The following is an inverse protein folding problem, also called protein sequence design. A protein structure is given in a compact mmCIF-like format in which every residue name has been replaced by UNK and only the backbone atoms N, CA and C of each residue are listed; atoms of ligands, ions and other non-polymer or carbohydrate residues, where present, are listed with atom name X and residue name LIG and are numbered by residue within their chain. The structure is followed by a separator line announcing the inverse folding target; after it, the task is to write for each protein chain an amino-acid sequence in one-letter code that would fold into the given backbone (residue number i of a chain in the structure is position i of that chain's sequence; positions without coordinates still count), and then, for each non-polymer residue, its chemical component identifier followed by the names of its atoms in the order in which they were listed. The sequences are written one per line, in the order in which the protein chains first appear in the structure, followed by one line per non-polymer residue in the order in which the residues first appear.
data_IF_406634423889
#
_entry.id   IF_406634423889
#
_cell.length_a   1.000
_cell.length_b   1.000
_cell.length_c   1.000
_cell.angle_alpha   90.00
_cell.angle_beta   90.00
_cell.angle_gamma   90.00
#
_symmetry.space_group_name_H-M   'P 1'
#
loop_
_entity.id
_entity.type
_entity.pdbx_description
1 polymer ?
#
# COMPACT_ATOMS: atom_id res chain seq x y z
N UNK A 1 4.64 5.12 -21.41
CA UNK A 1 4.86 5.54 -19.79
C UNK A 1 5.95 5.33 -19.57
N UNK A 2 6.78 6.70 -19.05
CA UNK A 2 7.99 5.77 -18.47
C UNK A 2 7.97 5.32 -16.92
N UNK A 3 8.78 4.03 -16.61
CA UNK A 3 9.19 3.53 -15.60
C UNK A 3 10.16 4.26 -14.70
N UNK A 4 9.82 4.30 -13.37
CA UNK A 4 11.28 4.63 -12.98
C UNK A 4 12.03 4.35 -12.51
N UNK A 5 13.46 4.49 -13.05
CA UNK A 5 14.56 3.71 -12.61
C UNK A 5 14.98 3.46 -10.93
N UNK A 6 14.40 4.36 -10.31
CA UNK A 6 15.11 3.80 -8.65
C UNK A 6 13.65 4.21 -7.83
N UNK A 7 13.95 4.08 -6.68
CA UNK A 7 13.10 4.06 -5.79
C UNK A 7 13.14 5.29 -5.19
N UNK A 8 13.82 6.47 -5.45
CA UNK A 8 13.94 7.83 -5.04
C UNK A 8 13.00 8.23 -6.56
N UNK A 9 12.80 7.99 -7.71
CA UNK A 9 12.00 8.42 -8.54
C UNK A 9 9.98 7.70 -8.15
N UNK A 10 10.16 7.02 -8.06
CA UNK A 10 8.98 6.16 -7.41
C UNK A 10 8.54 6.84 -6.06
N UNK A 11 9.00 6.80 -5.41
CA UNK A 11 8.56 7.68 -4.18
C UNK A 11 8.01 9.42 -4.58
N UNK A 12 9.09 9.95 -5.94
CA UNK A 12 8.17 10.88 -6.31
C UNK A 12 7.35 11.22 -7.01
N UNK A 13 6.66 9.69 -8.01
CA UNK A 13 5.63 9.27 -8.27
C UNK A 13 4.62 9.11 -7.88
N UNK A 14 5.06 8.99 -6.58
CA UNK A 14 3.89 8.65 -5.70
C UNK A 14 3.41 10.26 -5.33
N UNK A 15 4.23 11.02 -4.39
CA UNK A 15 4.01 12.11 -4.45
C UNK A 15 3.27 13.09 -5.36
N UNK A 16 3.59 13.39 -6.73
CA UNK A 16 2.84 13.99 -7.79
C UNK A 16 1.47 13.05 -7.78
N UNK A 17 1.47 11.94 -8.94
CA UNK A 17 0.55 11.13 -8.85
C UNK A 17 -0.68 10.31 -8.27
N UNK A 18 -0.03 9.81 -6.73
CA UNK A 18 -1.07 9.43 -6.07
C UNK A 18 -1.06 10.45 -5.01
N UNK A 19 -0.55 10.96 -4.36
CA UNK A 19 -0.84 11.76 -3.20
C UNK A 19 -1.58 13.29 -3.93
N UNK A 20 -1.16 13.89 -5.25
CA UNK A 20 -1.80 15.08 -5.27
C UNK A 20 -2.70 14.91 -6.09
N UNK A 21 -4.03 13.92 -5.92
CA UNK A 21 -4.84 13.80 -5.55
C UNK A 21 -6.09 14.13 -5.01
N UNK A 22 -5.31 14.80 -3.75
CA UNK A 22 -6.09 14.84 -2.43
C UNK A 22 -5.82 16.66 -2.37
N UNK A 23 -4.96 17.46 -3.58
CA UNK A 23 -5.12 18.59 -3.64
C UNK A 23 -6.70 19.28 -3.67
N UNK A 24 -6.34 20.66 -2.95
CA UNK A 24 -7.63 21.49 -3.28
C UNK A 24 -8.65 20.87 -2.23
N UNK A 25 -8.74 19.81 -1.43
CA UNK A 25 -10.08 19.20 -0.35
C UNK A 25 -9.76 20.47 0.35
N UNK A 26 -8.59 20.62 0.54
CA UNK A 26 -8.79 21.61 1.99
C UNK A 26 -9.67 22.49 2.22
N UNK A 27 -10.55 22.83 0.81
CA UNK A 27 -10.95 24.14 1.48
C UNK A 27 -12.63 23.78 1.27
N UNK A 28 -13.23 22.48 0.76
CA UNK A 28 -14.10 21.82 0.83
C UNK A 28 -14.44 21.12 2.53
N UNK A 29 -13.17 20.71 2.85
CA UNK A 29 -13.26 20.39 4.43
C UNK A 29 -13.51 21.41 5.05
N UNK A 30 -12.86 22.78 5.02
CA UNK A 30 -13.13 23.77 6.00
C UNK A 30 -14.65 24.48 5.86
N UNK A 31 -15.00 24.38 4.70
CA UNK A 31 -16.22 24.85 4.71
C UNK A 31 -17.52 23.93 5.31
N UNK A 32 -17.10 22.50 5.30
CA UNK A 32 -18.09 21.83 6.09
C UNK A 32 -17.91 22.14 7.66
N UNK A 33 -16.50 22.29 7.95
CA UNK A 33 -16.14 22.52 9.74
C UNK A 33 -16.63 23.59 9.73
N UNK A 34 -16.65 24.82 9.53
CA UNK A 34 -17.12 26.27 9.44
C UNK A 34 -18.89 26.32 9.54
N UNK A 35 -19.20 25.84 8.74
CA UNK A 35 -20.94 25.38 8.43
C UNK A 35 -21.48 25.10 9.79
N UNK A 36 -20.60 23.69 10.79
CA UNK A 36 -20.89 23.23 11.62
C UNK A 36 -20.75 24.38 12.90
N UNK A 37 -19.85 24.54 13.37
CA UNK A 37 -19.21 25.43 13.89
C UNK A 37 -19.82 27.18 14.03
N UNK A 38 -20.72 27.65 13.17
CA UNK A 38 -21.56 28.33 13.04
C UNK A 38 -23.02 27.89 13.75
N UNK A 39 -23.09 27.13 13.38
CA UNK A 39 -24.19 26.45 14.11
C UNK A 39 -24.05 25.94 15.63
N UNK A 40 -23.13 25.53 15.96
CA UNK A 40 -22.65 25.10 17.50
C UNK A 40 -22.43 26.05 18.19
N UNK A 41 -21.86 27.37 17.90
CA UNK A 41 -20.62 28.56 18.48
C UNK A 41 -21.08 29.76 18.29
N UNK A 42 -21.60 30.17 17.00
CA UNK A 42 -22.17 31.28 16.90
C UNK A 42 -23.55 31.58 17.21
N UNK A 43 -23.96 30.46 16.41
CA UNK A 43 -26.00 30.46 17.20
C UNK A 43 -26.08 29.87 18.02
N UNK A 44 -25.75 29.88 18.75
CA UNK A 44 -25.40 29.04 20.45
C UNK A 44 -26.73 29.59 20.86
N UNK A 45 -27.77 28.12 21.52
CA UNK A 45 -29.07 28.43 22.22
C UNK A 45 -30.32 28.41 20.80
N UNK A 46 -29.78 28.78 19.73
CA UNK A 46 -30.65 28.63 18.87
C UNK A 46 -31.35 27.20 17.96
N UNK A 47 -30.91 26.08 18.39
CA UNK A 47 -30.59 24.71 17.88
C UNK A 47 -30.69 23.63 19.28
N UNK A 48 -31.91 22.74 19.15
CA UNK A 48 -31.53 21.58 20.16
C UNK A 48 -30.39 20.41 20.19
N UNK A 49 -30.06 20.10 21.25
CA UNK A 49 -28.77 18.96 21.03
C UNK A 49 -28.95 18.11 19.70
N UNK A 50 -30.34 17.26 20.10
CA UNK A 50 -30.68 16.42 18.73
C UNK A 50 -30.06 16.86 17.45
N UNK A 51 -31.15 18.27 17.04
CA UNK A 51 -30.13 18.87 15.36
C UNK A 51 -28.68 18.77 15.66
N UNK A 52 -27.86 19.62 16.81
CA UNK A 52 -26.50 19.46 16.51
C UNK A 52 -25.58 18.31 16.77
N UNK A 53 -26.13 16.81 16.87
CA UNK A 53 -25.54 15.77 17.33
C UNK A 53 -26.06 15.53 15.59
N UNK A 54 -27.42 15.61 15.06
CA UNK A 54 -27.51 15.45 13.37
C UNK A 54 -26.55 16.12 12.72
N UNK A 55 -26.74 16.94 12.85
CA UNK A 55 -25.59 18.03 11.82
C UNK A 55 -24.34 18.19 12.05
N UNK A 56 -23.99 17.22 13.18
CA UNK A 56 -22.32 16.68 13.57
C UNK A 56 -21.82 15.48 12.84
N UNK A 57 -22.84 14.43 12.94
CA UNK A 57 -22.90 12.87 11.85
C UNK A 57 -23.32 13.54 10.44
N UNK A 58 -23.96 14.46 10.22
CA UNK A 58 -24.37 14.48 8.37
C UNK A 58 -22.43 15.10 8.23
N UNK A 59 -22.28 15.97 8.67
CA UNK A 59 -20.74 17.02 8.26
C UNK A 59 -19.61 16.03 8.54
N UNK A 60 -19.33 14.48 9.19
CA UNK A 60 -18.86 13.23 9.29
C UNK A 60 -18.76 12.96 8.00
N UNK A 61 -20.51 12.31 7.88
CA UNK A 61 -20.74 11.37 6.76
C UNK A 61 -19.78 12.26 5.30
N UNK A 62 -20.45 13.65 5.55
CA UNK A 62 -19.89 14.40 3.79
C UNK A 62 -18.37 14.49 3.79
N UNK A 63 -17.66 14.66 5.32
CA UNK A 63 -16.26 14.54 5.35
C UNK A 63 -15.36 13.44 4.58
N UNK A 64 -16.55 11.98 5.17
CA UNK A 64 -15.82 10.92 4.64
C UNK A 64 -15.88 10.86 3.18
N UNK A 65 -17.30 11.16 2.38
CA UNK A 65 -17.49 10.78 1.01
C UNK A 65 -16.49 11.39 0.47
N UNK A 66 -16.40 13.01 0.61
CA UNK A 66 -15.35 14.00 0.40
C UNK A 66 -14.01 13.06 0.00
N UNK A 67 -13.15 12.22 1.50
CA UNK A 67 -12.14 11.32 1.36
C UNK A 67 -12.21 10.61 0.20
N UNK A 68 -13.46 9.53 0.38
CA UNK A 68 -13.78 7.85 -0.08
C UNK A 68 -13.71 8.55 -1.99
N UNK A 69 -13.94 9.50 -2.52
CA UNK A 69 -14.07 10.01 -3.65
C UNK A 69 -12.32 10.12 -4.00
N UNK A 70 -11.46 10.59 -3.73
CA UNK A 70 -10.32 10.96 -3.69
C UNK A 70 -9.14 9.67 -3.49
N UNK A 71 -9.41 8.98 -2.43
CA UNK A 71 -9.07 7.63 -2.04
C UNK A 71 -9.28 6.74 -3.41
N UNK A 72 -10.34 6.39 -3.88
CA UNK A 72 -10.34 5.89 -5.17
C UNK A 72 -9.87 6.19 -6.29
N UNK A 73 -9.60 7.59 -6.83
CA UNK A 73 -8.81 7.81 -7.83
C UNK A 73 -7.18 7.40 -7.08
N UNK A 74 -7.04 7.85 -6.16
CA UNK A 74 -5.44 7.39 -5.51
C UNK A 74 -5.12 5.70 -5.66
N UNK A 75 -6.11 5.21 -5.64
CA UNK A 75 -5.94 3.78 -5.39
C UNK A 75 -5.86 3.18 -6.70
N UNK A 76 -6.68 3.86 -7.70
CA UNK A 76 -6.62 3.30 -9.25
C UNK A 76 -5.47 4.27 -10.17
N UNK A 77 -4.19 5.39 -9.55
CA UNK A 77 -3.21 5.40 -9.79
C UNK A 77 -2.41 4.69 -9.74
N UNK A 78 -2.47 4.52 -8.17
CA UNK A 78 -1.53 3.58 -8.00
C UNK A 78 -1.56 1.46 -8.50
N UNK A 79 -2.78 1.52 -8.81
CA UNK A 79 -2.81 0.06 -9.46
C UNK A 79 -2.20 0.27 -11.05
N UNK A 80 -2.38 1.42 -11.65
CA UNK A 80 -1.59 2.10 -12.82
C UNK A 80 0.01 1.89 -12.91
N UNK A 81 0.22 2.54 -11.97
CA UNK A 81 1.74 2.51 -11.20
C UNK A 81 2.00 1.10 -10.98
N UNK A 82 1.51 -0.08 -10.55
CA UNK A 82 1.77 -1.10 -10.06
C UNK A 82 2.12 -1.81 -11.14
N UNK A 83 1.17 -2.05 -12.37
CA UNK A 83 1.04 -2.38 -13.92
C UNK A 83 2.48 -2.55 -14.22
N UNK A 84 3.09 -0.97 -13.94
CA UNK A 84 4.94 -0.47 -14.50
C UNK A 84 5.32 -1.55 -14.07
N UNK A 85 5.10 -1.83 -13.02
CA UNK A 85 5.97 -2.69 -12.44
C UNK A 85 6.10 -4.83 -12.07
N UNK A 86 5.02 -4.98 -11.79
CA UNK A 86 5.01 -6.35 -12.44
C UNK A 86 5.60 -7.20 -13.40
N UNK A 87 6.49 -7.80 -13.61
CA UNK A 87 6.33 -8.92 -14.60
C UNK A 87 5.68 -9.58 -15.69
N UNK A 88 5.60 -9.24 -16.71
CA UNK A 88 4.22 -9.81 -17.65
C UNK A 88 5.33 -10.68 -17.68
N UNK A 89 4.95 -11.73 -17.13
CA UNK A 89 5.22 -13.81 -17.33
C UNK A 89 4.67 -13.65 -18.95
N UNK A 90 6.03 -13.63 -19.77
CA UNK A 90 5.97 -14.11 -20.74
C UNK A 90 4.89 -15.57 -20.64
N UNK A 91 3.82 -16.05 -21.33
CA UNK A 91 3.33 -17.28 -21.33
C UNK A 91 3.89 -18.43 -22.09
N UNK A 92 4.72 -18.92 -21.34
CA UNK A 92 5.50 -20.26 -21.51
C UNK A 92 4.82 -20.64 -22.77
N UNK A 93 5.36 -20.85 -24.20
CA UNK A 93 5.03 -21.03 -25.45
C UNK A 93 4.73 -22.72 -25.12
N UNK A 94 3.65 -23.04 -25.42
CA UNK A 94 3.45 -24.50 -25.21
C UNK A 94 3.77 -25.38 -26.15
N UNK A 95 4.41 -26.50 -26.41
CA UNK A 95 4.92 -27.06 -27.08
C UNK A 95 4.12 -27.24 -28.22
N UNK A 96 4.65 -27.20 -29.43
CA UNK A 96 3.40 -27.38 -30.73
C UNK A 96 3.54 -28.77 -30.88
N UNK A 97 4.72 -29.17 -31.56
CA UNK A 97 5.01 -30.43 -31.82
C UNK A 97 4.78 -31.55 -31.31
N UNK A 98 4.93 -33.15 -31.18
CA UNK A 98 5.15 -34.30 -30.46
C UNK A 98 6.30 -34.47 -29.71
N UNK A 99 7.07 -34.03 -31.09
CA UNK A 99 8.66 -34.37 -30.74
C UNK A 99 8.88 -33.39 -29.53
N UNK A 100 8.66 -31.77 -29.88
CA UNK A 100 9.10 -31.01 -28.87
C UNK A 100 8.48 -31.05 -27.24
N UNK A 101 7.17 -31.91 -27.17
CA UNK A 101 6.83 -32.43 -26.37
C UNK A 101 7.64 -33.76 -25.35
N UNK A 102 7.94 -34.50 -26.14
CA UNK A 102 8.76 -35.25 -25.83
C UNK A 102 9.93 -34.47 -25.11
N UNK A 103 10.82 -34.27 -25.79
CA UNK A 103 12.25 -33.55 -25.40
C UNK A 103 11.85 -32.47 -24.27
N UNK A 104 10.86 -31.52 -23.50
CA UNK A 104 10.39 -30.91 -22.73
C UNK A 104 10.25 -31.78 -21.42
N UNK A 105 9.65 -33.01 -21.46
CA UNK A 105 9.26 -34.00 -20.54
C UNK A 105 10.44 -34.57 -20.37
N UNK A 106 11.91 -34.92 -21.06
CA UNK A 106 12.31 -36.06 -20.89
C UNK A 106 13.42 -34.50 -19.94
N UNK A 107 13.61 -33.26 -20.29
CA UNK A 107 13.85 -32.12 -19.76
C UNK A 107 14.07 -31.92 -18.42
N UNK A 108 12.42 -31.92 -18.34
CA UNK A 108 11.34 -32.06 -16.61
C UNK A 108 11.61 -32.77 -16.43
N UNK A 109 12.01 -33.98 -16.52
CA UNK A 109 12.06 -35.42 -15.89
C UNK A 109 13.57 -35.14 -15.42
N UNK A 110 14.95 -34.58 -16.08
CA UNK A 110 16.14 -34.67 -15.78
C UNK A 110 16.20 -33.41 -14.81
N UNK A 111 15.84 -32.06 -15.01
CA UNK A 111 15.65 -31.24 -13.58
C UNK A 111 15.04 -32.23 -12.59
N UNK A 112 14.08 -32.74 -12.75
CA UNK A 112 13.71 -32.92 -11.20
C UNK A 112 14.48 -34.29 -10.41
N UNK A 113 15.00 -35.12 -11.51
CA UNK A 113 16.26 -35.61 -11.21
C UNK A 113 17.10 -35.13 -10.31
N UNK A 114 17.64 -33.79 -10.66
CA UNK A 114 19.05 -33.15 -10.56
C UNK A 114 18.54 -32.69 -8.92
N UNK A 115 17.15 -31.83 -9.05
CA UNK A 115 16.68 -31.13 -8.24
C UNK A 115 16.65 -32.56 -6.75
N UNK A 116 16.74 -33.15 -6.83
CA UNK A 116 15.73 -34.42 -5.61
C UNK A 116 17.46 -34.72 -5.22
N UNK A 117 18.32 -35.06 -6.37
CA UNK A 117 19.92 -35.20 -5.63
C UNK A 117 20.19 -34.26 -5.12
N UNK A 118 20.36 -33.00 -5.45
CA UNK A 118 20.78 -32.17 -5.02
C UNK A 118 20.26 -31.68 -3.13
N UNK A 119 19.00 -31.81 -3.42
CA UNK A 119 18.16 -31.42 -1.78
C UNK A 119 18.74 -32.65 -1.07
N UNK A 120 18.98 -34.01 -1.31
CA UNK A 120 19.08 -35.46 -1.32
C UNK A 120 20.81 -35.18 -0.47
N UNK A 121 21.91 -34.65 -1.12
CA UNK A 121 23.35 -34.90 -1.31
C UNK A 121 23.45 -33.67 -0.11
N UNK A 122 23.10 -32.43 0.34
CA UNK A 122 22.79 -31.61 1.40
C UNK A 122 22.52 -31.66 2.42
N UNK A 123 23.13 -31.45 3.89
CA UNK A 123 23.08 -32.04 4.95
C UNK A 123 22.22 -30.44 5.51
N UNK A 124 22.37 -29.19 5.05
CA UNK A 124 21.79 -28.13 5.23
C UNK A 124 20.44 -28.17 3.93
N UNK A 125 19.70 -28.91 4.25
CA UNK A 125 18.55 -29.12 3.52
C UNK A 125 17.25 -27.48 3.13
N UNK A 126 17.15 -26.39 3.84
CA UNK A 126 16.80 -25.24 3.69
C UNK A 126 17.34 -24.08 2.91
N UNK A 127 19.20 -24.36 2.57
CA UNK A 127 19.99 -23.86 2.12
C UNK A 127 19.75 -24.37 0.47
N UNK A 128 20.18 -25.34 0.31
CA UNK A 128 20.02 -26.20 -0.48
C UNK A 128 18.32 -25.64 -1.81
N UNK A 129 17.02 -25.69 -0.68
CA UNK A 129 16.05 -24.95 -1.17
C UNK A 129 16.19 -23.99 -2.03
N UNK A 130 16.36 -23.32 -0.71
CA UNK A 130 16.45 -21.71 -1.45
C UNK A 130 16.76 -21.65 -2.63
N UNK A 131 18.50 -21.95 -2.65
CA UNK A 131 18.97 -21.83 -4.01
C UNK A 131 18.53 -22.30 -4.87
N UNK A 132 18.15 -23.91 -5.08
CA UNK A 132 17.33 -24.52 -6.49
C UNK A 132 15.60 -23.59 -6.72
N UNK A 133 15.36 -22.80 -5.59
CA UNK A 133 14.20 -22.09 -6.08
C UNK A 133 14.32 -20.45 -6.51
N UNK A 134 15.10 -20.10 -6.29
CA UNK A 134 16.09 -19.10 -6.87
C UNK A 134 16.76 -19.49 -8.72
N UNK A 135 17.26 -20.69 -8.57
CA UNK A 135 17.55 -20.95 -10.24
C UNK A 135 16.47 -21.53 -11.01
N UNK A 136 15.28 -22.20 -10.38
CA UNK A 136 14.12 -22.44 -11.11
C UNK A 136 12.98 -21.37 -11.05
N UNK A 137 12.78 -19.98 -10.40
CA UNK A 137 11.90 -19.00 -10.32
C UNK A 137 11.46 -18.78 -11.29
N UNK A 138 10.98 -18.97 -11.95
CA UNK A 138 10.83 -19.08 -13.54
C UNK A 138 10.15 -20.52 -14.18
N UNK A 139 9.96 -21.49 -13.56
CA UNK A 139 9.44 -22.86 -13.97
C UNK A 139 8.61 -23.22 -13.13
N UNK A 140 7.43 -22.95 -13.50
CA UNK A 140 6.40 -23.57 -12.70
C UNK A 140 6.24 -25.01 -11.68
N UNK A 141 6.70 -25.57 -13.20
CA UNK A 141 6.81 -27.00 -13.19
C UNK A 141 7.95 -27.33 -11.67
N UNK A 142 8.48 -26.99 -11.85
CA UNK A 142 9.72 -27.41 -10.89
C UNK A 142 9.29 -26.59 -9.33
N UNK A 143 9.00 -25.31 -9.58
CA UNK A 143 8.23 -24.55 -8.06
C UNK A 143 7.27 -25.52 -7.41
N UNK A 144 6.34 -26.05 -8.35
CA UNK A 144 5.20 -26.65 -7.48
C UNK A 144 6.11 -28.08 -7.19
N UNK A 145 7.21 -28.42 -7.71
CA UNK A 145 7.60 -30.03 -7.54
C UNK A 145 8.14 -30.01 -5.91
N UNK A 146 9.11 -28.69 -5.82
CA UNK A 146 10.03 -27.80 -4.97
C UNK A 146 8.84 -27.80 -3.46
N UNK A 147 7.59 -26.69 -3.92
CA UNK A 147 6.59 -26.60 -3.01
C UNK A 147 5.98 -28.06 -2.19
N UNK A 148 5.87 -29.10 -3.11
CA UNK A 148 5.85 -30.83 -2.32
C UNK A 148 6.88 -31.24 -1.75
N UNK A 149 8.07 -31.07 -2.21
CA UNK A 149 9.22 -31.99 -1.18
C UNK A 149 9.26 -30.38 0.03
N UNK A 150 9.25 -29.71 -0.31
CA UNK A 150 9.08 -28.85 1.20
C UNK A 150 8.50 -29.25 2.58
N UNK A 151 7.90 -29.86 2.19
CA UNK A 151 7.19 -30.93 3.44
C UNK A 151 7.90 -31.94 4.20
N UNK A 152 9.25 -32.04 2.99
CA UNK A 152 10.36 -33.05 4.30
C UNK A 152 11.12 -32.29 4.88
N UNK A 153 10.94 -30.80 4.85
CA UNK A 153 11.01 -30.01 5.69
C UNK A 153 10.87 -30.17 7.15
N UNK A 154 11.93 -29.52 8.58
CA UNK A 154 11.40 -29.81 9.86
C UNK A 154 10.01 -28.55 9.32
N UNK A 155 9.01 -28.31 10.45
CA UNK A 155 8.07 -27.08 10.75
C UNK A 155 8.43 -25.61 10.63
N UNK A 156 9.75 -25.58 11.67
CA UNK A 156 10.41 -24.64 11.84
C UNK A 156 11.25 -23.88 10.71
N UNK A 157 11.97 -24.96 9.80
CA UNK A 157 12.77 -24.34 8.38
C UNK A 157 11.85 -24.03 7.50
N UNK A 158 10.77 -24.92 7.19
CA UNK A 158 9.89 -24.78 6.31
C UNK A 158 9.17 -23.35 5.91
N UNK A 159 8.83 -22.91 7.56
CA UNK A 159 8.39 -21.98 7.87
C UNK A 159 9.41 -20.48 7.21
N UNK A 160 10.41 -20.67 8.14
CA UNK A 160 11.35 -19.88 7.70
C UNK A 160 12.30 -19.75 6.14
N UNK A 161 12.07 -20.88 5.35
CA UNK A 161 12.34 -20.54 4.24
C UNK A 161 11.42 -19.61 3.19
N UNK A 162 10.01 -20.12 3.75
CA UNK A 162 8.52 -19.40 2.98
C UNK A 162 8.59 -17.88 3.60
N UNK A 163 9.69 -17.86 4.48
CA UNK A 163 9.47 -16.08 4.47
C UNK A 163 10.80 -15.74 4.23
N UNK A 164 11.93 -16.38 3.63
CA UNK A 164 12.59 -15.67 3.47
C UNK A 164 12.49 -15.81 1.71
N UNK A 165 12.21 -16.68 1.27
CA UNK A 165 11.78 -16.80 -0.63
C UNK A 165 10.65 -15.88 -0.28
N UNK A 166 10.10 -15.18 0.16
CA UNK A 166 8.74 -13.94 0.27
C UNK A 166 9.54 -13.10 0.19
N UNK A 167 10.42 -13.00 1.53
CA UNK A 167 10.94 -11.37 1.37
C UNK A 167 12.15 -10.96 -0.01
N UNK A 168 12.78 -11.90 -0.74
CA UNK A 168 13.69 -12.28 -1.45
C UNK A 168 13.53 -12.00 -3.10
N UNK A 169 12.35 -12.37 -3.51
CA UNK A 169 11.72 -12.56 -4.42
C UNK A 169 10.47 -11.14 -4.73
N UNK A 170 10.08 -10.50 -3.16
CA UNK A 170 9.28 -9.17 -3.07
C UNK A 170 10.18 -8.17 -3.96
N UNK A 171 9.66 -7.80 -5.42
CA UNK A 171 10.49 -6.39 -6.24
C UNK A 171 10.45 -5.66 -4.94
N UNK A 172 11.64 -4.63 -4.78
CA UNK A 172 11.09 -3.50 -3.89
C UNK A 172 10.49 -2.55 -3.77
N UNK A 173 10.20 -2.38 -5.44
CA UNK A 173 9.01 -1.35 -6.53
C UNK A 173 7.84 -1.53 -5.67
N UNK A 174 7.50 -2.91 -5.66
CA UNK A 174 5.90 -3.90 -5.53
C UNK A 174 6.42 -3.76 -3.86
N UNK A 175 7.13 -4.29 -3.03
CA UNK A 175 7.45 -3.82 -1.30
C UNK A 175 6.48 -2.47 -1.78
N UNK A 176 7.28 -1.28 -2.00
CA UNK A 176 6.60 0.19 -1.90
C UNK A 176 5.51 0.67 -2.08
N UNK A 177 5.40 -0.06 -3.43
CA UNK A 177 3.49 -0.08 -3.78
C UNK A 177 2.51 -0.25 -2.63
N UNK A 178 2.80 -1.76 -2.33
CA UNK A 178 1.89 -2.44 -1.46
C UNK A 178 2.07 -1.51 0.15
N UNK A 179 3.13 -0.99 0.46
CA UNK A 179 2.76 0.21 1.48
C UNK A 179 2.04 1.10 1.46
N UNK A 180 2.27 1.90 0.49
CA UNK A 180 1.42 3.36 -0.05
C UNK A 180 -0.23 2.35 -0.42
N UNK A 181 -0.66 1.02 -1.07
CA UNK A 181 -2.20 0.02 -0.59
C UNK A 181 -2.04 0.56 0.33
N UNK A 182 -1.41 -0.33 1.43
CA UNK A 182 -1.96 -0.26 3.15
C UNK A 182 -2.41 0.77 3.60
N UNK A 183 -1.62 1.64 2.84
CA UNK A 183 -1.73 2.95 3.94
C UNK A 183 -2.65 3.85 3.61
N UNK A 184 -3.75 4.15 2.35
CA UNK A 184 -4.63 4.15 1.55
C UNK A 184 -5.84 3.40 1.92
N UNK A 185 -5.90 2.23 2.26
CA UNK A 185 -6.85 1.46 2.44
C UNK A 185 -6.95 2.12 4.38
N UNK A 186 -5.83 1.80 5.33
CA UNK A 186 -6.17 2.23 6.27
C UNK A 186 -6.90 3.98 6.58
N UNK A 187 -6.99 4.27 5.55
CA UNK A 187 -7.36 5.83 5.71
C UNK A 187 -9.17 5.49 5.09
N UNK A 188 -9.28 4.98 4.45
CA UNK A 188 -10.65 4.51 4.02
C UNK A 188 -11.66 3.48 5.47
N UNK A 189 -10.87 3.11 6.25
CA UNK A 189 -11.48 2.16 7.44
C UNK A 189 -12.48 3.08 8.36
N UNK A 190 -13.71 2.97 8.25
CA UNK A 190 -14.79 3.01 9.19
C UNK A 190 -14.54 4.07 10.23
N UNK A 191 -13.31 3.60 10.74
CA UNK A 191 -13.17 3.51 12.06
C UNK A 191 -12.14 4.91 12.19
N UNK A 192 -11.94 5.48 10.95
CA UNK A 192 -10.38 6.33 11.00
C UNK A 192 -11.47 7.59 11.24
N UNK A 193 -10.88 8.30 12.06
CA UNK A 193 -11.26 9.61 12.38
C UNK A 193 -10.59 10.64 11.59
N UNK A 194 -9.51 10.70 11.11
CA UNK A 194 -8.48 11.89 10.62
C UNK A 194 -8.81 11.24 9.47
N UNK A 195 -8.19 12.99 8.96
CA UNK A 195 -8.36 13.84 7.91
C UNK A 195 -7.05 14.09 7.25
N UNK A 196 -6.38 13.54 6.12
CA UNK A 196 -5.25 13.86 4.70
C UNK A 196 -5.32 15.45 4.67
N UNK A 197 -4.29 15.94 5.22
CA UNK A 197 -4.76 17.77 5.09
C UNK A 197 -3.11 17.52 3.58
N UNK A 198 -3.37 18.10 2.52
CA UNK A 198 -2.13 18.07 1.59
C UNK A 198 -1.47 19.41 2.01
N UNK A 199 -0.02 19.38 2.39
CA UNK A 199 0.57 21.06 2.73
C UNK A 199 0.54 21.45 1.10
N UNK A 200 0.36 22.84 1.17
CA UNK A 200 0.05 23.30 0.48
C UNK A 200 1.46 23.82 -0.69
N UNK A 201 2.05 23.78 -1.47
CA UNK A 201 2.68 22.99 -2.47
C UNK A 201 4.42 24.32 -1.98
N UNK A 202 5.22 23.60 -1.07
CA UNK A 202 6.44 23.99 -1.11
C UNK A 202 7.06 23.71 0.50
N UNK A 203 6.30 23.32 0.95
CA UNK A 203 6.89 22.91 2.76
C UNK A 203 6.83 21.66 2.86
N UNK A 204 7.44 20.57 2.14
CA UNK A 204 8.12 19.54 2.55
C UNK A 204 8.64 19.73 4.30
N UNK A 205 7.93 18.99 4.92
CA UNK A 205 8.79 18.53 6.31
C UNK A 205 10.01 18.33 6.05
N UNK A 206 10.84 18.38 6.90
CA UNK A 206 12.24 17.95 7.04
C UNK A 206 12.12 16.40 6.59
N UNK A 207 11.43 15.72 6.94
CA UNK A 207 11.47 14.03 6.29
C UNK A 207 10.45 14.15 4.90
N UNK A 208 10.70 15.06 3.96
CA UNK A 208 9.92 15.00 3.05
C UNK A 208 8.32 14.64 2.71
N UNK A 209 7.51 15.01 3.95
CA UNK A 209 6.17 14.73 3.92
C UNK A 209 5.39 15.58 3.30
N UNK A 210 4.89 15.50 2.49
CA UNK A 210 3.95 16.05 1.58
C UNK A 210 2.34 16.18 2.22
N UNK A 211 1.92 15.28 3.12
CA UNK A 211 0.40 14.98 3.75
C UNK A 211 0.65 15.09 5.77
N UNK A 212 -0.07 16.02 5.98
CA UNK A 212 -0.49 15.78 7.54
C UNK A 212 -2.28 15.22 7.72
N UNK A 213 -1.96 14.88 8.86
CA UNK A 213 -3.00 14.07 9.54
C UNK A 213 -4.16 15.20 10.79
N UNK A 214 -5.28 15.17 10.35
CA UNK A 214 -6.15 16.08 11.12
C UNK A 214 -7.33 15.46 11.90
N UNK A 215 -7.44 15.51 13.28
CA UNK A 215 -8.39 14.88 13.70
C UNK A 215 -9.70 15.70 13.15
N UNK A 216 -10.89 14.95 12.61
CA UNK A 216 -11.69 15.50 12.81
C UNK A 216 -12.94 15.80 13.86
N UNK A 217 -12.67 14.94 14.55
CA UNK A 217 -13.97 14.85 16.12
C UNK A 217 -13.12 16.62 16.61
N UNK A 218 -11.62 16.60 17.05
CA UNK A 218 -11.00 17.68 17.11
C UNK A 218 -11.37 18.94 16.51
N UNK A 219 -11.28 19.11 15.15
CA UNK A 219 -11.61 20.42 14.67
C UNK A 219 -12.92 20.73 14.76
N UNK A 220 -14.28 19.62 14.78
CA UNK A 220 -15.83 19.95 15.00
C UNK A 220 -15.85 20.54 16.49
N UNK A 221 -14.91 20.33 17.24
CA UNK A 221 -14.50 21.15 18.97
C UNK A 221 -14.29 21.98 19.20
N UNK A 222 -13.29 22.61 17.97
CA UNK A 222 -12.60 23.93 18.12
C UNK A 222 -13.38 25.35 17.97
N UNK A 223 -13.95 25.84 19.23
CA UNK A 223 -14.12 27.02 18.54
C UNK A 223 -13.49 28.07 17.90
N UNK A 224 -12.65 28.34 17.60
CA UNK A 224 -11.46 29.49 17.26
C UNK A 224 -11.46 28.96 15.33
N UNK A 225 -11.92 28.01 14.85
CA UNK A 225 -12.06 28.29 13.81
C UNK A 225 -12.25 29.60 13.06
N UNK A 226 -12.27 30.56 13.18
CA UNK A 226 -12.91 31.51 12.80
C UNK A 226 -12.56 32.83 13.30
N UNK A 227 -11.50 33.17 14.02
CA UNK A 227 -10.00 33.69 14.25
C UNK A 227 -8.94 33.16 13.48
N UNK A 228 -8.37 34.07 12.62
CA UNK A 228 -7.16 33.98 12.51
C UNK A 228 -6.32 33.22 12.78
N UNK A 229 -5.61 32.26 12.44
CA UNK A 229 -4.89 31.41 13.56
C UNK A 229 -4.69 30.31 12.55
N UNK A 230 -4.64 29.47 11.48
CA UNK A 230 -4.04 28.22 10.60
C UNK A 230 -2.76 28.43 10.87
N UNK A 231 -2.39 29.15 11.45
CA UNK A 231 -0.69 29.30 11.75
C UNK A 231 -0.09 29.00 13.45
N UNK A 232 -0.79 27.46 14.00
CA UNK A 232 -0.34 26.73 14.95
C UNK A 232 0.56 26.16 14.74
N UNK A 233 1.93 26.80 14.73
CA UNK A 233 3.06 25.68 15.01
C UNK A 233 2.56 24.80 15.47
N UNK A 234 2.80 23.32 14.91
CA UNK A 234 3.10 21.79 15.79
C UNK A 234 4.25 21.53 16.48
N UNK A 235 4.25 21.70 18.11
CA UNK A 235 5.50 21.41 18.80
C UNK A 235 5.00 19.78 18.19
N UNK A 236 6.10 18.58 17.72
CA UNK A 236 6.40 17.54 17.79
C UNK A 236 6.81 16.85 19.16
N UNK A 237 6.26 15.75 19.33
CA UNK A 237 6.24 15.32 20.33
C UNK A 237 7.77 15.15 20.47
N UNK A 238 8.15 15.54 21.11
CA UNK A 238 9.80 14.93 21.80
C UNK A 238 9.44 13.34 22.16
N UNK A 239 9.95 12.25 21.40
CA UNK A 239 10.39 10.65 22.34
C UNK A 239 11.06 11.35 23.45
N UNK A 240 10.12 10.57 25.13
CA UNK A 240 10.92 10.51 25.79
C UNK A 240 11.38 8.61 25.71
#
# INVERSE_FOLDING_TARGET
MNRAKSLSELKEKFKVDVFGVFDGMDKEYKALINSYNQAKFVQAGTYTSEYLDQLRSETMTKIKELMSNRYTVALHKLESIENDYTPTVEPNLEPSTTEEKILLQLERNNNLLQVKARINSTEDKRTAYKEIYQEFKDDEFILQYLDNLSYELKDYDRNLLKHELDEETKNPFIVEINKIKQSLKLLLSPSTTMYPSYLETGIDKEDGSIMTFRTISRDLDLKDSHKEGWKTKWNTPHRN
#
